data_IF_972492829931
#
_entry.id   IF_972492829931
#
_cell.length_a   1.000
_cell.length_b   1.000
_cell.length_c   1.000
_cell.angle_alpha   90.00
_cell.angle_beta   90.00
_cell.angle_gamma   90.00
#
_symmetry.space_group_name_H-M   'P 1'
#
loop_
_entity.id
_entity.type
_entity.pdbx_description
1 polymer ?
#
# COMPACT_ATOMS: atom_id res chain seq x y z
N UNK A 1 14.09 -4.97 -28.71
CA UNK A 1 13.29 -4.64 -27.70
C UNK A 1 13.22 -5.17 -26.19
N UNK A 2 13.99 -3.65 -25.31
CA UNK A 2 14.14 -4.28 -23.88
C UNK A 2 13.23 -3.92 -23.07
N UNK A 3 12.23 -5.18 -22.62
CA UNK A 3 11.19 -5.26 -21.90
C UNK A 3 11.81 -4.39 -20.55
N UNK A 4 11.05 -3.72 -19.81
CA UNK A 4 11.19 -3.07 -18.59
C UNK A 4 10.39 -3.51 -18.01
N UNK A 5 10.79 -4.63 -16.65
CA UNK A 5 9.56 -5.41 -15.74
C UNK A 5 9.15 -4.09 -14.87
N UNK A 6 8.05 -4.02 -14.52
CA UNK A 6 7.45 -3.09 -13.72
C UNK A 6 8.11 -3.39 -12.56
N UNK A 7 8.21 -2.26 -11.60
CA UNK A 7 9.24 -2.90 -9.90
C UNK A 7 7.97 -2.98 -9.11
N UNK A 8 7.56 -4.24 -8.71
CA UNK A 8 6.53 -4.42 -8.08
C UNK A 8 6.50 -3.96 -6.73
N UNK A 9 7.22 -2.86 -6.19
CA UNK A 9 7.80 -2.61 -4.77
C UNK A 9 6.76 -1.70 -4.15
N UNK A 10 4.87 -1.63 -4.64
CA UNK A 10 4.57 -0.86 -4.26
C UNK A 10 3.13 -1.41 -3.14
N UNK A 11 3.70 -2.78 -2.51
CA UNK A 11 2.67 -3.59 -1.50
C UNK A 11 3.35 -4.04 -0.58
N UNK A 12 4.89 -3.90 -0.21
CA UNK A 12 5.23 -3.72 0.81
C UNK A 12 4.75 -3.60 2.49
N UNK A 13 4.08 -3.69 2.92
CA UNK A 13 3.25 -3.20 3.66
C UNK A 13 4.50 -2.89 5.17
N UNK A 14 4.86 -1.85 5.34
CA UNK A 14 5.46 -0.90 6.59
C UNK A 14 5.72 -1.76 7.70
N UNK A 15 6.55 -3.18 7.83
CA UNK A 15 6.74 -3.65 8.96
C UNK A 15 8.30 -2.89 9.93
N UNK A 16 7.86 -2.06 10.53
CA UNK A 16 8.95 -1.12 10.97
C UNK A 16 9.74 -2.04 12.01
N UNK A 17 9.33 -3.14 12.65
CA UNK A 17 10.31 -3.97 13.38
C UNK A 17 10.38 -5.13 12.89
N UNK A 18 10.98 -5.49 11.87
CA UNK A 18 11.23 -7.17 11.19
C UNK A 18 10.24 -7.32 11.36
N UNK A 19 10.00 -8.76 12.11
CA UNK A 19 8.58 -9.70 11.92
C UNK A 19 7.46 -8.74 12.48
N UNK A 20 7.55 -7.52 13.43
CA UNK A 20 6.88 -7.04 14.09
C UNK A 20 5.99 -5.37 13.49
N UNK A 21 4.95 -5.58 13.54
CA UNK A 21 3.85 -4.37 12.91
C UNK A 21 3.79 -3.83 13.83
N UNK A 22 3.48 -2.03 13.32
CA UNK A 22 3.19 -1.04 14.19
C UNK A 22 2.15 -1.58 15.28
N UNK A 23 0.87 -2.19 14.52
CA UNK A 23 -0.20 -2.75 15.31
C UNK A 23 0.04 -3.14 17.00
N UNK A 24 1.29 -4.40 16.55
CA UNK A 24 1.51 -5.32 17.61
C UNK A 24 2.24 -4.95 18.40
N UNK A 25 2.92 -3.56 17.91
CA UNK A 25 4.01 -2.97 19.00
C UNK A 25 3.00 -1.64 20.09
N UNK A 26 2.38 -1.37 18.87
CA UNK A 26 0.91 -0.71 20.60
C UNK A 26 0.07 -1.50 21.26
N UNK A 27 0.01 -2.75 20.78
CA UNK A 27 -0.54 -4.29 21.57
C UNK A 27 0.46 -3.98 22.45
N UNK A 28 1.73 -4.72 22.46
CA UNK A 28 2.81 -5.10 23.36
C UNK A 28 2.93 -3.98 24.64
N UNK A 29 2.47 -2.42 24.35
CA UNK A 29 2.87 -1.31 24.85
C UNK A 29 1.98 -1.41 25.84
N UNK A 30 0.53 -1.59 25.86
CA UNK A 30 -0.48 -1.83 25.97
C UNK A 30 -0.48 -2.96 27.23
N UNK A 31 -0.61 -4.07 27.14
CA UNK A 31 -0.08 -5.54 27.76
C UNK A 31 0.76 -4.94 29.15
N UNK A 32 2.61 -4.69 28.29
CA UNK A 32 3.25 -3.61 29.61
C UNK A 32 2.81 -2.41 30.41
N UNK A 33 1.81 -2.00 29.70
CA UNK A 33 1.40 -0.59 30.75
C UNK A 33 0.63 -1.91 31.72
N UNK A 34 -0.50 -1.88 31.48
CA UNK A 34 -1.25 -3.10 31.74
C UNK A 34 -0.99 -3.99 33.12
N UNK A 35 -0.05 -4.86 32.68
CA UNK A 35 1.32 -5.18 33.66
C UNK A 35 2.08 -4.96 34.77
N UNK A 36 2.51 -3.40 34.51
CA UNK A 36 3.53 -2.44 35.40
C UNK A 36 2.05 -1.70 36.43
N UNK A 37 0.92 -1.40 35.66
CA UNK A 37 -0.21 -0.88 37.04
C UNK A 37 -0.72 -1.84 37.82
N UNK A 38 -0.36 -3.57 36.92
CA UNK A 38 -0.87 -4.09 38.35
C UNK A 38 0.05 -4.65 38.96
N UNK A 39 1.47 -4.69 38.64
CA UNK A 39 2.62 -4.20 39.60
C UNK A 39 2.66 -3.46 41.11
N UNK A 40 1.82 -2.50 40.96
CA UNK A 40 1.44 -1.29 41.68
C UNK A 40 0.99 -2.39 42.73
N UNK A 41 0.09 -2.76 42.61
CA UNK A 41 -1.27 -3.46 43.30
C UNK A 41 -1.10 -4.61 44.16
N UNK A 42 -0.04 -5.64 43.73
CA UNK A 42 -0.04 -6.96 43.82
C UNK A 42 1.47 -7.34 44.58
N UNK A 43 1.27 -8.10 45.31
CA UNK A 43 2.86 -8.39 45.72
C UNK A 43 3.49 -9.46 44.59
N UNK A 44 5.12 -9.14 44.46
CA UNK A 44 5.69 -9.64 43.28
C UNK A 44 5.23 -11.19 42.79
N UNK A 45 5.57 -12.09 43.99
CA UNK A 45 5.08 -13.20 43.95
C UNK A 45 3.45 -13.80 43.00
N UNK A 46 2.39 -13.04 43.38
CA UNK A 46 1.15 -13.04 42.80
C UNK A 46 0.97 -12.60 41.53
N UNK A 47 2.44 -10.64 41.10
CA UNK A 47 2.49 -10.37 40.47
C UNK A 47 2.74 -11.20 39.07
N UNK A 48 3.66 -11.85 39.57
CA UNK A 48 4.52 -13.06 38.39
C UNK A 48 3.89 -14.38 37.85
N UNK A 49 2.66 -14.93 38.47
CA UNK A 49 2.05 -16.31 38.61
C UNK A 49 0.89 -15.54 37.57
N UNK A 50 0.48 -14.39 37.56
CA UNK A 50 -0.45 -13.95 36.46
C UNK A 50 -0.01 -12.97 35.47
N UNK A 51 0.82 -12.37 35.50
CA UNK A 51 1.56 -11.91 34.46
C UNK A 51 2.15 -13.20 33.78
N UNK A 52 2.88 -14.04 33.93
CA UNK A 52 3.24 -15.06 32.72
C UNK A 52 2.08 -15.32 31.94
N UNK A 53 1.08 -16.18 32.54
CA UNK A 53 -0.41 -16.28 31.62
C UNK A 53 -0.59 -15.25 30.59
N UNK A 54 -0.60 -14.23 31.44
CA UNK A 54 -0.97 -12.98 30.89
C UNK A 54 -0.10 -12.49 29.25
N UNK A 55 1.31 -12.52 29.50
CA UNK A 55 2.17 -11.86 28.86
C UNK A 55 1.80 -12.78 27.46
N UNK A 56 2.21 -14.16 27.86
CA UNK A 56 2.30 -15.61 26.76
C UNK A 56 1.03 -15.44 26.06
N UNK A 57 -0.14 -15.24 26.32
CA UNK A 57 -1.56 -14.79 25.52
C UNK A 57 -1.53 -13.90 24.21
N UNK A 58 -1.06 -12.66 24.95
CA UNK A 58 -0.49 -11.52 24.49
C UNK A 58 0.44 -11.97 23.20
N UNK A 59 1.09 -12.36 23.33
CA UNK A 59 2.49 -13.06 22.66
C UNK A 59 2.15 -13.95 22.11
N UNK A 60 1.39 -14.85 21.70
CA UNK A 60 0.78 -16.20 21.39
C UNK A 60 -0.26 -15.25 20.35
N UNK A 61 -1.36 -14.79 20.67
CA UNK A 61 -2.33 -13.28 19.92
C UNK A 61 -1.62 -12.76 18.63
N UNK A 62 0.10 -12.23 19.18
CA UNK A 62 0.55 -11.47 18.14
C UNK A 62 1.11 -12.11 17.26
N UNK A 63 1.24 -13.18 17.08
CA UNK A 63 2.00 -14.11 16.13
C UNK A 63 1.30 -15.07 15.66
N UNK A 64 0.10 -15.20 16.04
CA UNK A 64 -0.67 -15.62 15.21
C UNK A 64 -1.17 -15.21 13.99
N UNK A 65 -0.99 -16.14 12.99
CA UNK A 65 -1.69 -15.39 11.87
C UNK A 65 -2.79 -16.26 11.36
N UNK A 66 -4.24 -15.40 10.88
CA UNK A 66 -5.42 -15.75 10.20
C UNK A 66 -5.29 -15.40 9.14
N UNK A 67 -5.46 -16.52 8.18
CA UNK A 67 -5.54 -15.66 6.59
C UNK A 67 -4.29 -14.88 5.72
N UNK A 68 -2.91 -15.08 6.69
CA UNK A 68 -1.74 -14.54 6.25
C UNK A 68 -2.11 -13.57 6.74
N UNK A 69 -2.77 -12.42 7.70
CA UNK A 69 -2.59 -11.71 8.54
C UNK A 69 -2.19 -11.74 9.83
N UNK A 70 -1.65 -10.98 10.51
CA UNK A 70 -1.46 -10.97 11.86
C UNK A 70 -2.89 -10.60 12.64
N UNK A 71 -3.14 -11.64 13.83
CA UNK A 71 -4.32 -11.18 14.39
C UNK A 71 -4.81 -9.85 14.83
N UNK A 72 -4.24 -9.07 14.80
CA UNK A 72 -3.94 -7.86 15.75
C UNK A 72 -4.83 -7.19 14.49
N UNK A 73 -4.29 -7.44 13.27
CA UNK A 73 -4.72 -6.26 12.38
C UNK A 73 -6.11 -7.02 11.83
N UNK A 74 -6.23 -7.87 11.61
CA UNK A 74 -7.81 -9.21 11.48
C UNK A 74 -8.94 -8.25 12.26
N UNK A 75 -8.68 -8.32 13.92
CA UNK A 75 -9.29 -7.78 14.85
C UNK A 75 -9.27 -6.42 15.16
N UNK A 76 -8.56 -4.90 14.60
CA UNK A 76 -9.12 -3.60 14.01
C UNK A 76 -9.47 -3.70 13.19
N UNK A 77 -9.47 -4.44 11.77
CA UNK A 77 -10.80 -4.22 10.86
C UNK A 77 -11.82 -5.27 11.34
N UNK A 78 -12.28 -5.73 12.27
CA UNK A 78 -13.51 -5.87 13.09
C UNK A 78 -14.09 -4.94 13.60
N UNK A 79 -13.41 -4.29 14.46
CA UNK A 79 -13.52 -2.91 15.51
C UNK A 79 -14.03 -2.15 14.17
N UNK A 80 -13.10 -1.75 13.05
CA UNK A 80 -13.72 -0.93 12.14
C UNK A 80 -14.81 -1.16 10.86
N UNK A 81 -15.21 -2.48 11.06
CA UNK A 81 -16.32 -3.20 10.49
C UNK A 81 -17.45 -2.62 11.19
N UNK A 82 -17.45 -3.21 12.28
CA UNK A 82 -18.49 -3.26 13.40
C UNK A 82 -18.98 -1.34 13.65
N UNK A 83 -18.22 -0.22 13.67
CA UNK A 83 -18.05 0.81 13.65
C UNK A 83 -18.77 1.58 12.38
N UNK A 84 -18.77 0.99 11.47
CA UNK A 84 -19.03 1.65 10.07
C UNK A 84 -20.21 1.42 9.75
N UNK A 85 -20.85 2.23 8.99
CA UNK A 85 -22.38 2.23 8.58
C UNK A 85 -22.04 1.40 6.92
N UNK A 86 -22.60 0.54 6.89
CA UNK A 86 -22.76 0.45 5.35
C UNK A 86 -23.46 0.88 4.50
N UNK A 87 -22.89 1.71 3.92
CA UNK A 87 -23.46 2.69 2.87
C UNK A 87 -23.36 1.92 1.54
N UNK A 88 -24.28 1.65 1.29
CA UNK A 88 -24.48 0.60 0.33
C UNK A 88 -24.69 1.80 -1.36
N UNK A 89 -23.95 1.95 -2.18
CA UNK A 89 -23.79 2.71 -3.23
C UNK A 89 -23.86 1.92 -4.10
N UNK A 90 -25.40 1.80 -4.56
CA UNK A 90 -25.70 1.27 -5.68
C UNK A 90 -25.82 2.08 -6.60
N UNK A 91 -24.48 2.20 -8.01
CA UNK A 91 -25.15 2.90 -9.08
C UNK A 91 -25.73 2.10 -9.77
N UNK A 92 -26.70 2.24 -10.50
CA UNK A 92 -27.91 2.25 -11.81
C UNK A 92 -27.24 2.80 -12.68
N UNK A 93 -26.53 2.05 -13.69
CA UNK A 93 -26.22 1.96 -15.31
C UNK A 93 -27.33 2.61 -15.41
N UNK A 94 -27.84 3.90 -15.95
CA UNK A 94 -28.82 4.57 -16.79
C UNK A 94 -28.76 4.09 -17.93
N UNK A 95 -29.07 2.84 -18.50
CA UNK A 95 -29.49 1.92 -19.53
C UNK A 95 -30.18 3.83 -20.33
N UNK A 96 -29.18 3.91 -21.15
CA UNK A 96 -29.68 5.16 -22.45
C UNK A 96 -30.73 4.20 -22.98
N UNK A 97 -31.95 3.79 -23.15
CA UNK A 97 -32.43 3.44 -24.22
C UNK A 97 -32.95 5.41 -24.34
N UNK A 98 -32.72 5.61 -25.89
CA UNK A 98 -33.00 7.09 -26.88
C UNK A 98 -34.23 6.63 -27.62
N UNK A 99 -34.95 6.76 -26.76
CA UNK A 99 -36.40 6.95 -28.17
C UNK A 99 -37.15 7.93 -27.10
N UNK A 100 -37.82 8.75 -28.46
CA UNK A 100 -39.28 9.40 -28.61
C UNK A 100 -39.03 10.71 -27.42
N UNK A 101 -38.59 12.25 -28.52
CA UNK A 101 -39.20 13.41 -28.24
C UNK A 101 -39.98 13.64 -27.57
N UNK A 102 -40.54 14.61 -26.85
CA UNK A 102 -41.38 15.90 -26.03
C UNK A 102 -41.08 16.43 -24.70
N UNK A 103 -40.42 17.46 -24.96
CA UNK A 103 -41.16 19.02 -23.97
C UNK A 103 -40.38 18.95 -22.30
N UNK A 104 -39.34 19.92 -22.06
CA UNK A 104 -39.05 20.64 -21.58
C UNK A 104 -38.14 19.98 -20.16
N UNK A 105 -37.61 20.85 -19.18
CA UNK A 105 -37.24 22.41 -19.39
C UNK A 105 -35.78 22.34 -19.29
N UNK A 106 -34.48 22.57 -20.03
CA UNK A 106 -33.06 22.94 -19.56
C UNK A 106 -32.87 23.49 -18.14
N UNK A 107 -32.53 22.57 -17.10
CA UNK A 107 -31.49 23.06 -16.17
C UNK A 107 -30.13 22.35 -16.04
N UNK A 108 -29.06 22.65 -16.62
CA UNK A 108 -27.72 22.98 -16.06
C UNK A 108 -27.46 21.79 -15.31
N UNK A 109 -26.44 21.19 -16.30
CA UNK A 109 -25.41 19.74 -15.87
C UNK A 109 -24.12 20.15 -15.54
N UNK A 110 -23.18 20.43 -14.39
CA UNK A 110 -22.07 20.81 -14.48
C UNK A 110 -20.73 20.32 -15.05
N UNK A 111 -20.61 21.13 -16.25
CA UNK A 111 -19.44 20.82 -16.86
C UNK A 111 -18.04 19.84 -16.62
N UNK A 112 -18.14 18.94 -16.84
CA UNK A 112 -16.97 17.86 -16.63
C UNK A 112 -16.84 17.76 -18.21
N UNK A 113 -15.56 18.28 -18.31
CA UNK A 113 -14.57 18.55 -19.68
C UNK A 113 -13.98 17.14 -19.15
N UNK A 114 -14.17 16.32 -19.30
CA UNK A 114 -12.98 15.14 -19.95
C UNK A 114 -12.73 15.20 -21.59
N UNK A 115 -11.57 15.82 -21.74
CA UNK A 115 -10.35 15.66 -22.76
C UNK A 115 -10.00 14.51 -22.81
N UNK A 116 -11.10 13.60 -23.77
CA UNK A 116 -10.64 12.21 -24.73
C UNK A 116 -9.43 12.73 -25.42
N UNK A 117 -8.14 12.59 -24.89
CA UNK A 117 -7.00 12.94 -25.94
C UNK A 117 -7.21 11.49 -26.32
N UNK A 118 -6.85 11.70 -27.84
CA UNK A 118 -7.04 10.80 -28.82
C UNK A 118 -5.76 9.89 -28.88
N UNK A 119 -5.82 9.06 -28.95
CA UNK A 119 -4.76 8.34 -29.37
C UNK A 119 -4.14 8.60 -31.37
N UNK A 120 -2.98 8.84 -30.84
CA UNK A 120 -2.20 8.63 -32.35
C UNK A 120 -1.00 7.87 -32.09
N UNK A 121 -0.90 7.03 -32.98
CA UNK A 121 0.10 5.68 -33.31
C UNK A 121 0.94 7.56 -33.78
N UNK A 122 2.56 6.46 -33.33
CA UNK A 122 3.69 6.50 -33.96
C UNK A 122 4.16 7.83 -34.66
N UNK A 123 5.13 8.34 -33.85
CA UNK A 123 6.21 9.47 -34.39
C UNK A 123 7.79 8.82 -33.65
N UNK A 124 8.33 8.00 -33.90
CA UNK A 124 9.98 8.41 -34.33
C UNK A 124 10.27 9.92 -34.77
N UNK A 125 10.96 10.62 -33.63
CA UNK A 125 12.26 11.32 -34.12
C UNK A 125 13.55 11.63 -32.57
N UNK A 126 14.13 10.92 -33.09
CA UNK A 126 15.94 11.59 -32.43
C UNK A 126 16.34 12.76 -31.17
N UNK A 127 16.85 11.85 -30.40
CA UNK A 127 18.10 11.42 -30.33
C UNK A 127 19.38 12.81 -29.51
N UNK A 128 20.07 12.98 -29.34
CA UNK A 128 21.64 12.54 -28.58
C UNK A 128 22.02 13.02 -27.55
N UNK A 129 22.74 12.12 -26.49
CA UNK A 129 24.15 12.13 -26.05
C UNK A 129 24.69 11.49 -24.58
N UNK A 130 24.90 10.35 -24.97
CA UNK A 130 25.92 9.75 -23.88
C UNK A 130 27.14 9.04 -25.19
N UNK A 131 28.13 9.90 -24.92
CA UNK A 131 29.26 10.01 -26.51
C UNK A 131 30.11 9.42 -24.99
N UNK A 132 30.10 7.96 -25.37
CA UNK A 132 31.11 6.51 -25.05
C UNK A 132 30.92 6.06 -26.11
N UNK A 133 31.49 6.02 -27.24
CA UNK A 133 31.88 4.70 -28.19
C UNK A 133 32.76 5.04 -29.21
N UNK A 134 32.64 6.36 -29.49
CA UNK A 134 33.76 6.91 -31.10
C UNK A 134 35.11 7.73 -29.92
N UNK A 135 35.01 8.17 -28.76
CA UNK A 135 36.82 8.12 -28.11
C UNK A 135 37.30 7.11 -27.81
N UNK A 136 36.89 5.80 -27.68
CA UNK A 136 37.76 4.96 -27.04
C UNK A 136 38.17 4.12 -28.49
N UNK A 137 37.41 4.49 -29.75
CA UNK A 137 38.16 4.12 -31.13
C UNK A 137 38.99 5.13 -31.17
N UNK A 138 38.62 6.32 -31.29
CA UNK A 138 39.76 7.43 -31.29
C UNK A 138 41.08 7.02 -31.04
N UNK A 139 41.11 6.77 -29.13
CA UNK A 139 42.36 6.67 -28.80
C UNK A 139 43.43 5.25 -29.42
N UNK A 140 42.40 4.28 -29.92
CA UNK A 140 43.10 3.48 -30.61
C UNK A 140 43.41 3.64 -31.72
N UNK A 141 43.12 4.43 -32.72
CA UNK A 141 43.70 4.93 -34.02
C UNK A 141 44.55 6.05 -33.40
N UNK A 142 44.76 6.89 -32.58
CA UNK A 142 45.86 7.59 -32.43
C UNK A 142 47.23 7.12 -31.98
N UNK A 143 47.34 5.18 -31.19
CA UNK A 143 48.54 4.88 -31.31
C UNK A 143 48.66 4.13 -31.95
N UNK A 144 48.36 4.04 -33.55
CA UNK A 144 48.51 3.23 -34.40
C UNK A 144 49.09 3.76 -35.80
N UNK A 145 49.54 4.43 -36.22
CA UNK A 145 50.03 5.30 -37.21
C UNK A 145 51.42 5.49 -37.02
N UNK A 146 52.10 4.50 -37.65
CA UNK A 146 53.77 4.78 -38.43
C UNK A 146 54.84 5.47 -37.61
N UNK A 147 55.72 5.23 -36.65
CA UNK A 147 57.24 5.04 -37.23
C UNK A 147 57.88 4.46 -35.65
#
# INVERSE_FOLDING_TARGET
MEQYEVPQFMQAKDRILGPLSFAQVVLFLAVCGFLFIMFMFLKFIFWIALATPVFLVAVFFSFYKVNGRPMTAFTSSIFHYMGNSQTYVWKKELDADITDAGTAPEQIIPNIHIKIVETPETQNQQQPRIATTERVQEISEMLNIDT
#
